data_IF_813694146255
#
_entry.id   IF_813694146255
#
_cell.length_a   1.000
_cell.length_b   1.000
_cell.length_c   1.000
_cell.angle_alpha   90.00
_cell.angle_beta   90.00
_cell.angle_gamma   90.00
#
_symmetry.space_group_name_H-M   'P 1'
#
loop_
_entity.id
_entity.type
_entity.pdbx_description
1 polymer ?
#
# COMPACT_ATOMS: atom_id res chain seq x y z
N UNK A 1 -14.89 -4.89 13.33
CA UNK A 1 -14.03 -5.47 13.33
C UNK A 1 -13.50 -5.92 14.43
N UNK A 2 -13.38 -7.25 14.80
CA UNK A 2 -12.78 -7.82 16.43
C UNK A 2 -11.13 -7.64 16.65
N UNK A 3 -10.50 -7.06 17.17
CA UNK A 3 -8.93 -7.12 16.81
C UNK A 3 -8.78 -8.48 16.77
N UNK A 4 -9.07 -9.55 17.17
CA UNK A 4 -9.03 -10.51 16.77
C UNK A 4 -8.78 -11.00 14.78
N UNK A 5 -9.79 -10.23 14.28
CA UNK A 5 -10.11 -10.44 12.91
C UNK A 5 -9.26 -9.43 11.86
N UNK A 6 -8.81 -8.12 12.58
CA UNK A 6 -7.77 -7.81 11.58
C UNK A 6 -6.22 -8.15 12.31
N UNK A 7 -5.86 -8.72 13.71
CA UNK A 7 -4.87 -9.56 13.44
C UNK A 7 -4.65 -10.58 12.03
N UNK A 8 -5.79 -11.28 11.94
CA UNK A 8 -5.95 -12.85 10.82
C UNK A 8 -5.91 -12.04 9.77
N UNK A 9 -6.43 -11.09 9.26
CA UNK A 9 -6.36 -10.36 8.49
C UNK A 9 -5.00 -9.71 7.81
N UNK A 10 -4.28 -8.85 9.05
CA UNK A 10 -3.27 -8.86 8.39
C UNK A 10 -1.99 -9.97 8.49
N UNK A 11 -1.88 -10.67 9.21
CA UNK A 11 -1.18 -12.20 8.70
C UNK A 11 -1.62 -12.58 7.66
N UNK A 12 -2.51 -12.97 7.64
CA UNK A 12 -2.26 -13.89 6.11
C UNK A 12 -2.55 -12.82 4.54
N UNK A 13 -2.39 -11.35 4.64
CA UNK A 13 -2.18 -10.13 3.90
C UNK A 13 -0.73 -10.48 3.78
N UNK A 14 0.15 -10.16 4.61
CA UNK A 14 1.57 -10.74 5.29
C UNK A 14 1.85 -12.14 4.18
N UNK A 15 1.26 -13.29 4.74
CA UNK A 15 2.08 -14.37 3.68
C UNK A 15 1.27 -14.11 2.93
N UNK A 16 0.58 -13.68 1.89
CA UNK A 16 0.31 -13.93 0.21
C UNK A 16 1.27 -12.41 0.17
N UNK A 17 1.67 -11.44 0.15
CA UNK A 17 2.55 -10.25 -0.08
C UNK A 17 4.13 -11.27 0.16
N UNK A 18 3.84 -11.61 0.93
CA UNK A 18 5.62 -12.57 0.77
C UNK A 18 5.46 -13.71 -0.13
N UNK A 19 4.62 -14.24 0.04
CA UNK A 19 4.39 -15.19 -1.20
C UNK A 19 4.69 -14.82 -2.52
N UNK A 20 3.86 -13.63 -2.59
CA UNK A 20 4.11 -13.73 -4.16
C UNK A 20 5.35 -12.87 -4.55
N UNK A 21 5.98 -12.29 -3.73
CA UNK A 21 7.25 -11.35 -3.58
C UNK A 21 8.59 -12.77 -3.93
N UNK A 22 8.36 -13.73 -3.28
CA UNK A 22 9.08 -14.96 -3.46
C UNK A 22 8.88 -15.91 -4.84
N UNK A 23 7.67 -15.49 -5.33
CA UNK A 23 7.24 -16.29 -6.84
C UNK A 23 7.47 -15.34 -7.87
N UNK A 24 7.83 -13.79 -7.72
CA UNK A 24 8.70 -12.99 -8.62
C UNK A 24 10.26 -13.55 -8.78
N UNK A 25 10.66 -13.43 -7.54
CA UNK A 25 12.21 -13.66 -7.55
C UNK A 25 12.56 -15.02 -7.95
N UNK A 26 11.49 -16.24 -7.49
CA UNK A 26 12.05 -17.45 -8.31
C UNK A 26 11.32 -17.64 -9.90
N UNK A 27 10.64 -17.22 -10.63
CA UNK A 27 10.14 -17.46 -11.83
C UNK A 27 10.49 -15.89 -12.75
N UNK A 28 11.45 -15.68 -12.35
CA UNK A 28 12.08 -14.86 -13.07
C UNK A 28 11.54 -14.00 -14.08
N UNK A 29 12.22 -13.36 -15.38
CA UNK A 29 11.47 -12.51 -16.42
C UNK A 29 10.11 -12.57 -16.93
N UNK A 30 9.79 -13.75 -17.62
CA UNK A 30 8.36 -13.57 -18.05
C UNK A 30 7.52 -14.11 -16.90
N UNK A 31 7.77 -14.85 -15.97
CA UNK A 31 6.29 -15.22 -15.45
C UNK A 31 6.18 -14.17 -13.92
N UNK A 32 7.65 -13.95 -13.20
CA UNK A 32 7.88 -12.63 -12.46
C UNK A 32 6.79 -11.37 -13.05
N UNK A 33 7.49 -11.00 -14.41
CA UNK A 33 6.64 -9.99 -14.84
C UNK A 33 5.36 -9.93 -15.03
N UNK A 34 4.53 -11.04 -15.36
CA UNK A 34 3.20 -11.08 -15.61
C UNK A 34 2.55 -11.04 -14.38
N UNK A 35 3.18 -11.79 -13.13
CA UNK A 35 2.53 -11.76 -11.84
C UNK A 35 2.51 -10.38 -11.17
N UNK A 36 3.61 -9.42 -11.03
CA UNK A 36 4.28 -8.30 -10.74
C UNK A 36 3.51 -6.81 -11.69
N UNK A 37 2.73 -7.72 -12.79
CA UNK A 37 1.88 -6.32 -13.88
C UNK A 37 0.11 -6.86 -13.68
N UNK A 38 0.10 -8.29 -13.26
CA UNK A 38 -1.78 -8.54 -12.38
C UNK A 38 -2.01 -7.57 -11.39
N UNK A 39 -2.87 -6.83 -11.40
CA UNK A 39 -3.07 -6.79 -10.23
C UNK A 39 -4.10 -7.59 -9.32
N UNK A 40 -3.13 -8.59 -9.18
CA UNK A 40 -3.74 -9.69 -7.94
C UNK A 40 -4.13 -9.29 -6.82
N UNK A 41 -3.45 -8.53 -6.38
CA UNK A 41 -3.96 -7.93 -4.79
C UNK A 41 -5.36 -7.12 -4.55
N UNK A 42 -5.46 -6.10 -6.13
CA UNK A 42 -6.53 -5.34 -5.49
C UNK A 42 -7.64 -5.88 -6.76
N UNK A 43 -7.58 -6.94 -7.78
CA UNK A 43 -8.80 -7.31 -7.96
C UNK A 43 -9.44 -8.60 -7.23
N UNK A 44 -8.86 -9.37 -6.09
CA UNK A 44 -9.67 -10.24 -5.63
C UNK A 44 -9.89 -9.74 -4.22
N UNK A 45 -9.23 -8.66 -4.14
CA UNK A 45 -10.04 -7.97 -2.99
C UNK A 45 -10.96 -6.72 -3.06
N UNK A 46 -11.52 -6.19 -4.48
CA UNK A 46 -12.40 -6.00 -5.05
C UNK A 46 -13.67 -6.36 -5.10
N UNK A 47 -13.25 -8.04 -5.43
CA UNK A 47 -14.36 -8.89 -5.72
C UNK A 47 -14.97 -8.80 -4.21
N UNK A 48 -13.91 -9.29 -3.35
CA UNK A 48 -14.31 -9.69 -1.82
C UNK A 48 -15.40 -8.47 -1.01
N UNK A 49 -14.40 -6.87 -2.03
CA UNK A 49 -15.36 -6.26 -0.96
C UNK A 49 -16.81 -6.07 -1.08
N UNK A 50 -17.30 -6.00 -2.95
CA UNK A 50 -18.23 -6.02 -3.51
C UNK A 50 -19.32 -7.31 -3.37
N UNK A 51 -18.48 -8.34 -2.69
CA UNK A 51 -19.54 -9.45 -2.47
C UNK A 51 -20.20 -9.40 -1.35
N UNK A 52 -19.53 -8.38 -0.51
CA UNK A 52 -19.79 -8.55 1.14
C UNK A 52 -20.25 -7.02 1.81
N UNK A 53 -19.93 -6.18 0.52
CA UNK A 53 -20.34 -4.61 1.29
C UNK A 53 -21.30 -4.19 -0.11
N UNK A 54 -21.79 -4.52 -1.10
CA UNK A 54 -22.02 -4.25 -2.24
C UNK A 54 -21.44 -2.84 -3.34
N UNK A 55 -21.95 -2.19 -4.58
CA UNK A 55 -21.87 -1.22 -4.84
C UNK A 55 -20.89 -0.02 -4.44
N UNK A 56 -21.81 0.55 -3.51
CA UNK A 56 -21.90 1.84 -2.71
C UNK A 56 -20.13 1.49 -2.11
N UNK A 57 -20.10 0.45 -1.32
CA UNK A 57 -18.63 0.01 -0.61
C UNK A 57 -17.60 -0.55 -1.21
N UNK A 58 -17.84 -0.53 -2.37
CA UNK A 58 -17.26 -0.74 -3.85
C UNK A 58 -16.25 0.07 -4.28
N UNK A 59 -17.37 1.12 -4.51
CA UNK A 59 -17.07 2.26 -5.18
C UNK A 59 -15.95 2.99 -4.00
N UNK A 60 -16.60 3.25 -2.95
CA UNK A 60 -15.85 4.37 -1.79
C UNK A 60 -14.41 3.70 -1.69
N UNK A 61 -14.71 2.38 -1.71
CA UNK A 61 -13.35 1.59 -1.39
C UNK A 61 -11.95 1.75 -2.65
N UNK A 62 -12.62 1.86 -3.62
CA UNK A 62 -12.20 1.79 -4.56
C UNK A 62 -11.47 3.03 -4.92
N UNK A 63 -11.66 4.22 -4.35
CA UNK A 63 -11.48 6.14 -5.01
C UNK A 63 -10.53 5.99 -3.54
N UNK A 64 -10.50 4.94 -2.71
CA UNK A 64 -8.86 5.01 -1.92
C UNK A 64 -7.61 4.51 -2.31
N UNK A 65 -7.91 3.79 -3.41
CA UNK A 65 -6.94 3.20 -4.17
C UNK A 65 -5.59 3.82 -4.78
N UNK A 66 -6.16 5.01 -5.37
CA UNK A 66 -4.72 6.47 -5.58
C UNK A 66 -4.01 6.80 -3.88
N UNK A 67 -4.62 7.02 -3.19
CA UNK A 67 -4.18 7.56 -1.74
C UNK A 67 -3.31 6.44 -1.50
N UNK A 68 -4.28 5.27 -1.46
CA UNK A 68 -2.95 3.75 -1.49
C UNK A 68 -1.80 4.10 -2.15
N UNK A 69 -1.74 4.01 -3.17
CA UNK A 69 -0.79 4.11 -4.28
C UNK A 69 0.12 5.68 -3.87
N UNK A 70 -0.21 6.60 -3.03
CA UNK A 70 0.68 7.59 -3.12
C UNK A 70 1.36 6.90 -1.49
N UNK A 71 0.64 6.34 -0.66
CA UNK A 71 1.65 6.07 0.05
C UNK A 71 2.71 5.22 -0.42
N UNK A 72 2.07 4.00 -0.86
CA UNK A 72 3.55 3.16 -1.76
C UNK A 72 4.44 4.15 -2.51
N UNK A 73 4.44 5.05 -2.94
CA UNK A 73 5.59 6.05 -3.46
C UNK A 73 6.17 6.43 -2.37
N UNK A 74 5.57 7.25 -1.03
CA UNK A 74 6.62 7.31 -0.40
C UNK A 74 7.19 6.92 0.28
N UNK A 75 6.93 5.53 0.70
CA UNK A 75 7.36 4.18 1.20
C UNK A 75 8.84 4.06 0.55
N UNK A 76 8.57 3.78 -1.03
CA UNK A 76 9.58 3.64 -2.02
C UNK A 76 10.21 4.77 -1.78
N UNK A 77 10.29 5.65 -2.03
CA UNK A 77 10.68 6.61 -1.75
C UNK A 77 11.81 7.14 -0.69
N UNK A 78 11.49 6.41 0.10
CA UNK A 78 12.17 6.56 1.75
C UNK A 78 13.26 5.24 1.27
N UNK A 79 12.46 4.38 1.10
CA UNK A 79 13.45 3.17 0.78
C UNK A 79 14.66 3.19 0.09
N UNK A 80 14.38 3.83 -0.93
CA UNK A 80 15.56 3.60 -2.48
C UNK A 80 16.38 5.37 -1.79
N UNK A 81 15.91 5.91 -1.20
CA UNK A 81 16.96 7.31 -0.89
C UNK A 81 17.84 6.80 0.45
N UNK A 82 17.14 6.69 1.47
CA UNK A 82 17.50 6.74 2.75
C UNK A 82 18.87 5.68 2.85
N UNK A 83 19.09 4.14 2.39
CA UNK A 83 20.72 3.62 2.13
C UNK A 83 22.09 4.43 1.84
N UNK A 84 21.45 5.58 1.18
CA UNK A 84 22.58 6.45 0.73
C UNK A 84 23.17 7.52 1.90
N UNK A 85 21.73 7.67 2.91
CA UNK A 85 22.18 9.03 3.43
C UNK A 85 22.70 8.47 4.80
N UNK A 86 22.83 6.61 4.89
CA UNK A 86 23.07 6.10 6.09
C UNK A 86 24.75 6.24 6.43
N UNK A 87 25.43 6.00 7.50
CA UNK A 87 27.06 6.04 7.42
C UNK A 87 27.36 5.23 6.81
N UNK A 88 28.22 5.50 5.66
CA UNK A 88 28.79 3.93 5.10
C UNK A 88 29.59 2.58 5.95
N UNK A 89 30.18 3.37 7.28
CA UNK A 89 30.86 2.84 8.14
C UNK A 89 29.79 1.56 8.86
N UNK A 90 28.83 1.10 8.56
CA UNK A 90 27.61 0.46 8.88
C UNK A 90 27.78 -0.39 7.94
N UNK A 91 27.62 -1.69 8.55
CA UNK A 91 27.53 -3.23 7.94
C UNK A 91 26.23 -2.96 7.30
N UNK A 92 25.89 -4.08 6.01
CA UNK A 92 24.65 -3.98 5.47
C UNK A 92 23.96 -3.95 5.94
N UNK A 93 23.72 -5.34 6.98
CA UNK A 93 22.29 -5.68 7.50
C UNK A 93 21.73 -4.38 8.94
N UNK A 94 23.06 -3.95 9.21
CA UNK A 94 22.33 -2.79 10.16
C UNK A 94 22.09 -1.56 9.22
N UNK A 95 22.34 -0.87 8.16
CA UNK A 95 21.77 -0.45 7.35
C UNK A 95 20.45 -0.76 6.74
N UNK A 96 20.01 -1.70 6.28
CA UNK A 96 18.95 -2.40 5.82
C UNK A 96 18.12 -2.53 7.60
N UNK A 97 18.06 -2.90 8.36
CA UNK A 97 17.45 -2.80 9.14
C UNK A 97 16.28 -1.30 9.92
N UNK A 98 17.79 -0.43 10.10
CA UNK A 98 17.17 0.98 10.15
C UNK A 98 16.77 1.37 8.83
N UNK A 99 16.60 1.14 7.33
CA UNK A 99 16.07 1.49 6.28
C UNK A 99 14.68 1.11 6.53
N UNK A 100 14.25 -0.35 6.58
CA UNK A 100 13.20 -1.40 7.04
C UNK A 100 12.78 -0.27 7.97
N UNK A 101 12.95 -0.23 9.00
CA UNK A 101 12.02 0.63 10.51
C UNK A 101 11.69 1.72 10.09
N UNK A 102 12.51 2.50 9.62
CA UNK A 102 12.23 4.03 8.77
C UNK A 102 11.31 4.11 8.21
N UNK A 103 11.48 3.15 6.86
CA UNK A 103 10.38 3.16 5.86
C UNK A 103 8.85 2.53 6.24
N UNK A 104 9.37 1.98 7.16
CA UNK A 104 7.78 1.14 7.89
C UNK A 104 7.12 2.52 8.46
N UNK A 105 7.83 2.73 9.21
CA UNK A 105 7.48 4.27 10.53
C UNK A 105 7.17 5.09 9.46
N UNK A 106 7.35 5.78 8.20
CA UNK A 106 6.76 6.58 6.63
C UNK A 106 5.86 6.56 6.43
N UNK A 107 5.43 5.05 5.72
CA UNK A 107 4.36 4.20 5.93
C UNK A 107 3.46 4.37 6.56
N UNK A 108 3.23 4.37 8.05
CA UNK A 108 2.33 3.97 8.58
C UNK A 108 2.37 5.32 8.88
N UNK A 109 2.88 6.39 9.37
CA UNK A 109 2.58 7.59 9.67
C UNK A 109 1.48 8.13 8.03
N UNK A 110 2.48 8.34 7.37
CA UNK A 110 1.70 8.48 6.11
C UNK A 110 0.44 8.06 5.55
N UNK A 111 -0.11 6.68 6.12
CA UNK A 111 -1.24 5.75 6.07
C UNK A 111 -2.35 6.67 6.82
N UNK A 112 -1.88 6.48 8.11
CA UNK A 112 -3.02 7.55 9.34
C UNK A 112 -3.42 9.09 8.96
N UNK A 113 -2.36 9.23 8.21
CA UNK A 113 -2.23 10.91 7.63
C UNK A 113 -3.80 10.83 6.77
N UNK A 114 -3.55 10.08 6.00
CA UNK A 114 -4.17 9.93 4.71
C UNK A 114 -5.58 9.28 4.88
N UNK A 115 -5.79 8.10 5.55
CA UNK A 115 -6.74 7.91 6.04
C UNK A 115 -7.85 9.15 6.80
N UNK A 116 -6.99 9.29 7.69
CA UNK A 116 -7.48 10.76 8.23
C UNK A 116 -8.38 12.28 7.24
N UNK A 117 -7.39 11.84 6.10
CA UNK A 117 -7.82 12.97 5.17
C UNK A 117 -8.60 12.56 4.42
N UNK A 118 -8.54 11.77 4.18
CA UNK A 118 -10.06 10.81 3.37
C UNK A 118 -11.54 10.63 4.34
N UNK A 119 -11.14 10.22 5.40
CA UNK A 119 -12.35 10.34 6.39
C UNK A 119 -13.19 12.21 6.62
N UNK A 120 -12.09 12.91 6.83
CA UNK A 120 -12.48 14.65 6.62
C UNK A 120 -12.67 14.56 5.19
N UNK A 121 -12.68 14.12 4.39
CA UNK A 121 -13.23 14.58 3.14
C UNK A 121 -14.82 13.57 3.06
N UNK A 122 -15.15 12.45 3.27
CA UNK A 122 -15.99 11.67 3.02
C UNK A 122 -17.19 12.72 4.21
N UNK A 123 -16.65 13.25 5.35
CA UNK A 123 -17.99 14.11 6.56
C UNK A 123 -17.91 15.36 6.03
N UNK A 124 -17.15 15.81 4.82
CA UNK A 124 -17.61 16.97 4.30
C UNK A 124 -18.29 16.63 3.00
N UNK A 125 -19.03 15.83 2.75
CA UNK A 125 -19.69 15.10 1.67
C UNK A 125 -19.07 15.18 0.21
N UNK A 126 -17.51 14.97 0.45
CA UNK A 126 -16.83 14.86 -0.97
C UNK A 126 -17.15 13.53 -1.56
N UNK A 127 -17.20 13.58 -2.98
CA UNK A 127 -17.72 12.61 -3.95
C UNK A 127 -16.48 10.94 -3.88
N UNK A 128 -16.67 10.16 -3.82
CA UNK A 128 -15.89 8.98 -4.18
C UNK A 128 -14.93 9.49 -5.37
N UNK A 129 -15.99 10.22 -6.46
CA UNK A 129 -14.49 10.29 -7.69
C UNK A 129 -13.67 11.20 -6.89
N UNK A 130 -14.49 12.54 -6.53
CA UNK A 130 -13.38 13.83 -6.19
C UNK A 130 -12.14 13.13 -5.23
N UNK A 131 -12.69 12.54 -4.47
CA UNK A 131 -11.37 11.99 -3.80
C UNK A 131 -10.53 11.23 -4.70
N UNK A 132 -10.67 9.87 -5.62
CA UNK A 132 -10.36 9.26 -6.48
C UNK A 132 -9.05 9.94 -7.03
N UNK A 133 -9.74 11.00 -8.19
CA UNK A 133 -8.73 12.18 -8.84
C UNK A 133 -8.10 12.79 -8.17
N UNK A 134 -8.09 13.11 -6.68
CA UNK A 134 -7.20 14.05 -6.24
C UNK A 134 -6.49 13.15 -5.70
N UNK A 135 -6.21 11.84 -5.46
CA UNK A 135 -5.49 11.40 -4.74
C UNK A 135 -5.00 10.54 -6.15
N UNK A 136 -5.08 10.80 -7.44
CA UNK A 136 -4.24 10.29 -8.33
C UNK A 136 -3.48 11.57 -8.89
N UNK A 137 -4.36 12.27 -8.65
CA UNK A 137 -3.50 13.94 -9.10
C UNK A 137 -1.75 14.32 -8.19
N UNK A 138 -2.36 13.71 -7.09
CA UNK A 138 -1.24 13.48 -5.77
C UNK A 138 -0.26 12.61 -6.40
N UNK A 139 -0.66 11.69 -6.92
CA UNK A 139 0.06 10.56 -7.35
C UNK A 139 1.27 11.13 -8.29
N UNK A 140 0.95 11.24 -9.41
CA UNK A 140 1.27 12.18 -10.47
C UNK A 140 2.29 13.13 -10.31
N UNK A 141 2.25 14.35 -8.99
CA UNK A 141 3.30 15.37 -9.06
C UNK A 141 4.30 14.89 -7.64
N UNK A 142 4.54 13.46 -7.30
CA UNK A 142 5.84 12.94 -6.72
C UNK A 142 6.87 11.81 -7.91
#
# INVERSE_FOLDING_TARGET
>A
MDGQTALLAAVMAGVVATTVTVLIEKYGGVLGGILGTIPTTIIPAAIGMGSEGGDDSLILSLAIVPAGMLINAIFLSTWAILPSKLPKTWDSNKRLVVTSICSLLVWTSTGIFAIKTVDLAIDKNYSAYQIAITGFVLVGTL
#
